data_IF_022665742900
#
_entry.id   IF_022665742900
#
_cell.length_a   1.000
_cell.length_b   1.000
_cell.length_c   1.000
_cell.angle_alpha   90.00
_cell.angle_beta   90.00
_cell.angle_gamma   90.00
#
_symmetry.space_group_name_H-M   'P 1'
#
loop_
_entity.id
_entity.type
_entity.pdbx_description
1 polymer ?
#
# COMPACT_ATOMS: atom_id res chain seq x y z
N UNK A 1 28.24 21.87 -3.72
CA UNK A 1 27.95 21.10 -2.19
C UNK A 1 27.41 20.06 -2.78
N UNK A 2 28.46 18.53 -2.43
CA UNK A 2 28.05 17.36 -3.00
C UNK A 2 27.43 17.03 -1.57
N UNK A 3 26.02 16.72 -1.09
CA UNK A 3 25.47 16.09 -0.11
C UNK A 3 25.99 14.89 -0.47
N UNK A 4 26.63 13.77 0.69
CA UNK A 4 27.25 12.45 1.30
C UNK A 4 25.95 11.50 1.61
N UNK A 5 25.14 11.77 1.14
CA UNK A 5 23.93 11.15 1.66
C UNK A 5 23.61 9.73 0.51
N UNK A 6 23.66 8.53 0.27
CA UNK A 6 23.64 7.83 -0.29
C UNK A 6 21.87 7.72 -0.27
N UNK A 7 21.21 7.61 -0.06
CA UNK A 7 19.34 8.32 -0.13
C UNK A 7 18.99 9.16 -1.31
N UNK A 8 19.86 9.93 -1.35
CA UNK A 8 19.36 11.23 -2.30
C UNK A 8 20.01 10.78 -3.87
N UNK A 9 21.11 10.29 -3.81
CA UNK A 9 21.69 9.47 -5.39
C UNK A 9 20.91 8.64 -5.74
N UNK A 10 20.11 8.02 -4.81
CA UNK A 10 19.14 7.08 -5.15
C UNK A 10 17.91 7.56 -5.72
N UNK A 11 17.32 8.41 -5.11
CA UNK A 11 16.08 8.91 -5.69
C UNK A 11 16.50 10.14 -7.02
N UNK A 12 17.53 10.63 -7.03
CA UNK A 12 18.09 11.12 -8.41
C UNK A 12 18.57 10.56 -9.41
N UNK A 13 18.44 8.87 -9.40
CA UNK A 13 19.10 7.67 -9.74
C UNK A 13 17.57 7.67 -10.80
N UNK A 14 16.47 7.30 -9.72
CA UNK A 14 15.31 6.89 -10.04
C UNK A 14 14.62 7.84 -10.85
N UNK A 15 14.75 9.40 -10.65
CA UNK A 15 14.02 10.55 -11.33
C UNK A 15 14.74 10.67 -12.86
N UNK A 16 15.89 9.97 -12.79
CA UNK A 16 16.75 9.97 -14.44
C UNK A 16 16.37 9.40 -14.98
N UNK A 17 15.68 8.07 -14.87
CA UNK A 17 15.33 6.80 -15.21
C UNK A 17 13.74 7.26 -15.53
N UNK A 18 13.29 7.96 -14.91
CA UNK A 18 11.62 8.36 -14.98
C UNK A 18 10.52 7.68 -14.31
N UNK A 19 11.19 6.69 -13.06
CA UNK A 19 10.42 5.55 -12.56
C UNK A 19 9.68 6.54 -11.15
N UNK A 20 10.28 7.74 -10.88
CA UNK A 20 9.39 8.51 -10.18
C UNK A 20 9.52 9.91 -10.23
N UNK A 21 8.60 10.87 -9.39
CA UNK A 21 8.59 12.38 -10.23
C UNK A 21 8.36 13.42 -9.03
N UNK A 22 8.27 14.54 -8.54
CA UNK A 22 8.26 15.15 -7.62
C UNK A 22 6.77 15.11 -7.76
N UNK A 23 6.11 15.16 -6.47
CA UNK A 23 4.55 14.96 -6.39
C UNK A 23 4.30 16.36 -5.64
N UNK A 24 5.17 17.01 -4.85
CA UNK A 24 5.09 18.37 -4.02
C UNK A 24 6.09 18.69 -3.10
N UNK A 25 5.81 19.40 -1.87
CA UNK A 25 6.69 19.46 -0.56
C UNK A 25 5.81 19.42 0.71
N UNK A 26 6.13 18.44 1.61
CA UNK A 26 5.54 18.41 2.47
C UNK A 26 5.27 19.34 3.51
N UNK A 27 4.23 20.65 3.70
CA UNK A 27 4.27 21.89 4.60
C UNK A 27 4.82 21.86 5.87
N UNK A 28 5.12 21.07 5.73
CA UNK A 28 6.06 20.79 7.55
C UNK A 28 7.10 20.75 7.63
N UNK A 29 8.29 19.90 7.24
CA UNK A 29 9.13 19.22 6.80
C UNK A 29 9.61 20.23 5.73
N UNK A 30 9.42 20.85 4.73
CA UNK A 30 10.26 21.34 3.32
C UNK A 30 10.62 20.39 2.54
N UNK A 31 10.95 18.89 2.78
CA UNK A 31 10.79 18.18 2.06
C UNK A 31 10.33 17.75 0.87
N UNK A 32 11.10 17.18 -0.11
CA UNK A 32 10.27 16.75 -1.53
C UNK A 32 9.26 15.41 -1.41
N UNK A 33 8.64 15.51 -1.46
CA UNK A 33 7.25 14.27 -2.13
C UNK A 33 7.29 13.89 -3.31
N UNK A 34 7.27 12.37 -3.05
CA UNK A 34 7.64 11.56 -4.75
C UNK A 34 6.65 10.92 -4.89
N UNK A 35 5.83 10.46 -6.16
CA UNK A 35 5.35 9.46 -6.79
C UNK A 35 5.53 8.79 -8.14
N UNK A 36 5.36 7.40 -8.05
CA UNK A 36 6.23 6.75 -8.58
C UNK A 36 4.98 6.93 -10.26
N UNK A 37 5.71 6.88 -11.31
CA UNK A 37 5.21 7.60 -12.61
C UNK A 37 4.49 6.13 -12.78
N UNK A 38 3.74 6.39 -14.31
CA UNK A 38 2.74 4.84 -14.70
C UNK A 38 3.88 3.86 -15.95
N UNK A 39 5.35 4.68 -15.77
CA UNK A 39 6.66 3.52 -16.21
C UNK A 39 7.11 3.25 -15.29
N UNK A 40 7.03 3.53 -13.83
CA UNK A 40 7.68 2.29 -12.86
C UNK A 40 6.38 1.09 -12.56
N UNK A 41 5.44 1.58 -13.34
CA UNK A 41 4.11 0.33 -12.59
C UNK A 41 4.26 -0.62 -13.87
N UNK A 42 5.04 -0.10 -14.56
CA UNK A 42 5.31 -1.08 -16.36
C UNK A 42 6.62 -1.69 -15.77
N UNK A 43 7.46 -1.05 -15.76
CA UNK A 43 9.17 -1.25 -15.92
C UNK A 43 9.68 -2.10 -14.56
N UNK A 44 9.18 -2.02 -13.04
CA UNK A 44 9.24 -2.48 -12.23
C UNK A 44 8.59 -4.10 -11.97
N UNK A 45 8.10 -5.18 -12.32
CA UNK A 45 7.85 -6.30 -12.57
C UNK A 45 8.22 -6.67 -10.35
N UNK A 46 9.15 -6.05 -9.58
CA UNK A 46 9.63 -6.54 -8.40
C UNK A 46 8.96 -6.13 -7.65
N UNK A 47 8.30 -4.47 -7.67
CA UNK A 47 7.49 -3.52 -7.16
C UNK A 47 5.95 -4.08 -7.38
N UNK A 48 5.43 -5.09 -8.46
CA UNK A 48 3.76 -5.23 -8.65
C UNK A 48 4.55 -6.26 -7.20
N UNK A 49 5.12 -7.42 -7.53
CA UNK A 49 5.24 -8.51 -6.48
C UNK A 49 5.28 -8.06 -5.32
N UNK A 50 5.81 -6.92 -4.94
CA UNK A 50 5.71 -6.31 -3.66
C UNK A 50 4.84 -5.98 -2.96
N UNK A 51 4.39 -5.08 -4.04
CA UNK A 51 2.63 -4.74 -3.54
C UNK A 51 1.91 -5.94 -3.39
N UNK A 52 1.36 -6.77 -4.48
CA UNK A 52 1.14 -8.40 -4.05
C UNK A 52 1.19 -8.89 -2.96
N UNK A 53 2.50 -8.80 -2.86
CA UNK A 53 2.69 -9.36 -1.18
C UNK A 53 2.68 -8.93 0.25
N UNK A 54 2.25 -7.39 -0.07
CA UNK A 54 1.88 -6.42 0.64
C UNK A 54 0.11 -6.84 1.07
N UNK A 55 -0.55 -6.80 -0.24
CA UNK A 55 -1.64 -6.73 -0.26
C UNK A 55 -2.12 -8.57 0.56
N UNK A 56 -1.70 -9.61 0.22
CA UNK A 56 -1.73 -10.86 0.54
C UNK A 56 -1.10 -10.73 2.10
N UNK A 57 -0.38 -10.26 2.84
CA UNK A 57 0.13 -10.08 3.87
C UNK A 57 -0.94 -9.06 4.89
N UNK A 58 -1.89 -8.07 3.78
CA UNK A 58 -3.14 -7.68 4.77
C UNK A 58 -3.72 -8.34 4.93
N UNK A 59 -4.82 -9.02 3.90
CA UNK A 59 -5.69 -9.96 3.68
C UNK A 59 -5.79 -11.03 4.52
N UNK A 60 -4.09 -11.68 4.59
CA UNK A 60 -4.28 -12.60 6.14
C UNK A 60 -4.24 -11.90 7.28
N UNK A 61 -3.82 -10.98 7.41
CA UNK A 61 -3.58 -10.57 8.90
C UNK A 61 -5.23 -10.16 9.49
N UNK A 62 -5.93 -9.48 8.28
CA UNK A 62 -7.24 -9.29 8.92
C UNK A 62 -8.40 -10.45 8.69
N UNK A 63 -7.93 -11.53 7.97
CA UNK A 63 -8.50 -12.99 8.09
C UNK A 63 -8.73 -13.34 9.97
N UNK A 64 -7.23 -13.35 9.81
CA UNK A 64 -7.07 -13.78 11.37
C UNK A 64 -7.45 -13.22 12.26
N UNK A 65 -7.91 -11.71 12.08
CA UNK A 65 -8.26 -10.87 13.55
C UNK A 65 -9.99 -10.88 13.17
N UNK A 66 -10.17 -11.77 12.41
CA UNK A 66 -11.81 -11.78 11.91
C UNK A 66 -12.58 -10.43 11.37
N UNK A 67 -11.90 -9.97 10.67
CA UNK A 67 -12.58 -8.49 10.29
C UNK A 67 -12.58 -8.95 8.98
N UNK A 68 -12.45 -10.21 7.92
CA UNK A 68 -12.36 -10.51 6.73
C UNK A 68 -12.66 -12.10 6.66
N UNK A 69 -13.03 -12.40 6.11
CA UNK A 69 -13.83 -13.85 6.04
C UNK A 69 -12.98 -14.73 4.62
N UNK A 70 -12.35 -15.80 4.53
CA UNK A 70 -11.72 -15.99 3.37
C UNK A 70 -12.17 -17.44 3.23
N UNK A 71 -12.88 -17.96 1.51
CA UNK A 71 -13.00 -18.86 1.51
C UNK A 71 -12.04 -19.42 0.27
N UNK A 72 -11.24 -20.64 1.45
CA UNK A 72 -10.12 -21.24 0.46
C UNK A 72 -9.83 -22.42 -0.48
N UNK A 73 -11.60 -23.11 -0.94
CA UNK A 73 -12.01 -23.88 -1.72
C UNK A 73 -11.93 -23.67 -3.46
N UNK A 74 -11.19 -22.38 -3.47
CA UNK A 74 -11.16 -22.37 -5.05
C UNK A 74 -9.67 -22.12 -5.08
N UNK A 75 -9.11 -22.14 -6.74
CA UNK A 75 -7.99 -21.72 -7.11
C UNK A 75 -7.84 -20.11 -6.54
N UNK A 76 -8.81 -19.16 -6.59
CA UNK A 76 -8.79 -17.74 -5.85
C UNK A 76 -9.71 -17.46 -4.69
N UNK A 77 -9.21 -16.98 -3.81
CA UNK A 77 -9.98 -17.08 -2.78
C UNK A 77 -10.75 -15.96 -2.51
N UNK A 78 -12.16 -16.17 -2.50
CA UNK A 78 -13.52 -15.65 -1.97
C UNK A 78 -13.10 -14.94 -0.96
N UNK A 79 -13.20 -13.33 -0.89
CA UNK A 79 -13.05 -12.85 0.14
C UNK A 79 -14.05 -12.24 1.04
N UNK A 80 -14.91 -12.23 2.17
CA UNK A 80 -16.08 -11.40 2.47
C UNK A 80 -15.48 -10.58 3.46
N UNK A 81 -16.27 -9.75 3.69
CA UNK A 81 -16.46 -8.35 4.93
C UNK A 81 -17.16 -8.68 6.13
N UNK A 82 -16.51 -9.36 6.96
CA UNK A 82 -17.01 -9.52 8.38
C UNK A 82 -17.86 -8.34 8.91
N UNK A 83 -18.51 -8.24 10.25
CA UNK A 83 -19.55 -7.18 10.74
C UNK A 83 -18.49 -6.34 11.48
N UNK A 84 -17.23 -6.97 12.10
CA UNK A 84 -16.06 -6.28 13.09
C UNK A 84 -15.40 -5.29 11.78
N UNK A 85 -15.09 -5.60 11.36
CA UNK A 85 -14.89 -4.45 9.84
C UNK A 85 -15.54 -3.28 9.47
N UNK A 86 -16.96 -3.02 10.12
CA UNK A 86 -17.65 -2.04 10.03
C UNK A 86 -17.51 -1.23 11.59
N UNK A 87 -17.33 -1.89 12.35
CA UNK A 87 -17.19 -1.80 14.07
C UNK A 87 -16.30 -0.50 14.04
N UNK A 88 -16.49 1.25 14.52
CA UNK A 88 -15.71 1.68 14.45
C UNK A 88 -14.53 1.47 15.90
N UNK A 89 -15.51 1.17 17.16
CA UNK A 89 -14.50 0.66 18.26
C UNK A 89 -13.58 -0.40 17.55
N UNK A 90 -14.04 -1.43 17.13
CA UNK A 90 -13.01 -2.42 16.62
C UNK A 90 -11.83 -2.00 15.48
N UNK A 91 -12.18 -1.21 14.88
CA UNK A 91 -11.69 -0.36 13.98
C UNK A 91 -10.40 0.28 14.33
N UNK A 92 -10.92 1.07 15.20
CA UNK A 92 -9.63 1.86 16.64
C UNK A 92 -8.48 1.14 16.62
N UNK A 93 -9.21 0.28 17.32
CA UNK A 93 -8.09 -0.21 18.16
C UNK A 93 -6.28 -0.69 17.27
N UNK A 94 -7.43 -0.96 15.75
CA UNK A 94 -5.86 -1.47 14.72
C UNK A 94 -4.98 0.27 14.75
N UNK A 95 -3.17 -0.04 14.10
CA UNK A 95 -2.77 0.55 13.91
C UNK A 95 -3.55 1.77 12.68
N UNK A 96 -2.72 2.71 12.52
CA UNK A 96 -3.08 4.28 11.42
C UNK A 96 -2.78 2.80 9.95
N UNK A 97 -1.93 2.31 9.95
CA UNK A 97 -1.64 2.03 8.86
C UNK A 97 -2.89 0.62 7.94
N UNK A 98 -3.00 -0.31 9.07
CA UNK A 98 -4.16 -0.86 8.98
C UNK A 98 -5.42 -0.46 9.08
N UNK A 99 -5.94 0.76 9.36
CA UNK A 99 -6.93 1.56 9.34
C UNK A 99 -7.11 1.62 7.27
N UNK A 100 -5.78 2.22 7.44
CA UNK A 100 -5.94 2.91 5.93
C UNK A 100 -6.34 1.45 4.98
N UNK A 101 -5.40 0.75 4.90
CA UNK A 101 -5.34 -0.71 4.01
C UNK A 101 -6.50 -1.45 4.39
N UNK A 102 -7.57 -1.37 5.32
CA UNK A 102 -8.51 -1.95 5.57
C UNK A 102 -9.66 -1.44 5.02
N UNK A 103 -9.56 0.12 4.79
CA UNK A 103 -10.92 1.17 4.51
C UNK A 103 -10.33 0.54 2.38
N UNK A 104 -9.10 0.50 2.15
CA UNK A 104 -8.77 0.12 0.29
C UNK A 104 -8.91 -1.25 0.24
N UNK A 105 -9.35 -2.20 1.03
CA UNK A 105 -9.72 -3.71 0.83
C UNK A 105 -11.21 -3.33 0.63
N UNK A 106 -11.61 -2.53 1.72
CA UNK A 106 -13.29 -2.55 1.45
C UNK A 106 -13.86 -1.70 0.57
N UNK A 107 -12.82 -0.96 0.00
CA UNK A 107 -13.30 -0.10 -0.89
C UNK A 107 -13.17 -0.76 -2.47
N UNK A 108 -11.89 -1.22 -2.79
CA UNK A 108 -11.91 -2.49 -3.63
C UNK A 108 -12.74 -3.39 -3.79
N UNK A 109 -13.34 -4.11 -2.67
CA UNK A 109 -14.56 -5.29 -2.88
C UNK A 109 -16.21 -4.79 -2.95
N UNK A 110 -16.12 -2.91 -3.04
CA UNK A 110 -17.62 -2.42 -3.54
C UNK A 110 -18.03 -2.53 -4.23
N UNK A 111 -16.58 -2.36 -5.71
CA UNK A 111 -16.17 -2.28 -7.18
C UNK A 111 -16.96 -3.61 -7.51
N UNK A 112 -16.65 -4.96 -7.13
CA UNK A 112 -17.81 -6.08 -7.83
C UNK A 112 -18.85 -6.01 -7.84
#
# INVERSE_FOLDING_TARGET
>A
MQSNDPSEDMIDHLILEGLVEVAGIDATTGEMLYSFTDKAKEEIPSMQKHAEAMFDSMIMFFWEHGFLSMNVDHPNPVIGVLPKALDEEEVSKLSVDHRVALKIILDALRIQ
#
